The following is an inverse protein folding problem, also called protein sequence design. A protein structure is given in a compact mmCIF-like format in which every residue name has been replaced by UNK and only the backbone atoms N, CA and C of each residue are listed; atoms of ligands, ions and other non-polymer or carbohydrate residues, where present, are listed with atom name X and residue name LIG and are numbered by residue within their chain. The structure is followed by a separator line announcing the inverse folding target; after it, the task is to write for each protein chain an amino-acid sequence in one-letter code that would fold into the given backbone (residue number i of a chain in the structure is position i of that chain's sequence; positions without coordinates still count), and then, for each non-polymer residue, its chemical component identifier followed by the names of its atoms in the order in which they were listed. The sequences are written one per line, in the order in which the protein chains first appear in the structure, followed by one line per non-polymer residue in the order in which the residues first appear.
data_IF_498907622244
#
_entry.id   IF_498907622244
#
_cell.length_a   1.000
_cell.length_b   1.000
_cell.length_c   1.000
_cell.angle_alpha   90.00
_cell.angle_beta   90.00
_cell.angle_gamma   90.00
#
_symmetry.space_group_name_H-M   'P 1'
#
loop_
_entity.id
_entity.type
_entity.pdbx_description
1 polymer ?
#
# COMPACT_ATOMS: atom_id res chain seq x y z
N UNK A 1 13.09 -7.78 -1.99
CA UNK A 1 11.99 -6.83 -2.43
C UNK A 1 11.60 -5.80 -1.22
N UNK A 2 11.31 -6.45 0.07
CA UNK A 2 10.50 -5.60 0.78
C UNK A 2 12.10 -5.39 1.96
N UNK A 3 12.32 -4.09 2.76
CA UNK A 3 13.00 -3.99 3.73
C UNK A 3 12.32 -4.50 5.09
N UNK A 4 12.13 -5.40 5.06
CA UNK A 4 12.17 -6.00 6.39
C UNK A 4 10.36 -5.92 6.76
N UNK A 5 9.92 -5.31 6.64
CA UNK A 5 8.23 -4.57 6.67
C UNK A 5 7.65 -5.43 5.92
N UNK A 6 7.69 -6.14 4.45
CA UNK A 6 7.11 -6.22 3.74
C UNK A 6 6.17 -5.77 2.79
N UNK A 7 4.98 -6.39 2.98
CA UNK A 7 3.65 -5.16 2.71
C UNK A 7 2.20 -5.30 4.06
N UNK A 8 1.93 -3.89 3.67
CA UNK A 8 1.23 -4.02 5.69
C UNK A 8 0.22 -2.86 5.53
N UNK A 9 -0.99 -3.39 6.23
CA UNK A 9 -1.77 -2.19 5.93
C UNK A 9 -1.73 -1.27 7.53
N UNK A 10 -2.20 0.13 7.13
CA UNK A 10 -2.80 0.76 8.59
C UNK A 10 -3.95 1.50 8.55
N UNK A 11 -4.17 1.41 9.85
CA UNK A 11 -5.73 2.15 10.00
C UNK A 11 -4.84 2.86 11.35
N UNK A 12 -5.37 4.39 11.27
CA UNK A 12 -5.14 5.41 12.04
C UNK A 12 -5.97 5.80 12.66
N UNK A 13 -5.94 6.39 13.96
CA UNK A 13 -7.90 6.80 14.78
C UNK A 13 -6.99 7.54 15.65
N UNK A 14 -7.17 8.67 15.75
CA UNK A 14 -7.23 10.18 16.39
C UNK A 14 -5.38 10.26 16.45
N UNK A 15 -4.80 9.54 17.98
CA UNK A 15 -3.37 9.84 17.97
C UNK A 15 -2.81 8.04 18.06
N UNK A 16 -3.44 7.51 17.52
CA UNK A 16 -3.07 6.46 17.42
C UNK A 16 -2.75 5.54 16.12
N UNK A 17 -1.95 4.50 15.81
CA UNK A 17 -1.60 4.04 14.65
C UNK A 17 -1.48 2.37 14.65
N UNK A 18 -2.55 1.76 13.91
CA UNK A 18 -2.57 0.73 13.92
C UNK A 18 -2.31 -0.37 12.84
N UNK A 19 -0.70 -0.93 12.92
CA UNK A 19 -0.26 -1.81 11.90
C UNK A 19 -0.72 -3.16 11.81
N UNK A 20 -0.77 -3.90 10.84
CA UNK A 20 -1.45 -5.23 10.61
C UNK A 20 -0.40 -6.15 11.07
N UNK A 21 0.46 -5.37 11.18
CA UNK A 21 1.86 -6.85 12.00
C UNK A 21 1.79 -6.76 13.75
N UNK A 22 0.56 -5.78 14.48
CA UNK A 22 0.29 -6.18 15.37
C UNK A 22 -1.19 -6.65 15.77
N UNK A 23 -1.61 -6.90 14.57
CA UNK A 23 -3.33 -7.87 14.58
C UNK A 23 -2.35 -9.64 15.16
N UNK A 24 -3.50 -10.19 15.48
CA UNK A 24 -3.57 -11.60 15.46
C UNK A 24 -4.50 -11.92 14.20
N UNK A 25 -3.41 -12.94 13.37
CA UNK A 25 -4.26 -13.55 12.10
C UNK A 25 -4.62 -14.97 12.37
N UNK A 26 -5.65 -15.23 11.62
CA UNK A 26 -5.98 -16.04 11.45
C UNK A 26 -5.72 -16.76 10.16
N UNK A 27 -4.67 -17.52 9.46
CA UNK A 27 -4.48 -17.70 8.32
C UNK A 27 -4.99 -18.90 7.34
N UNK A 28 -5.44 -18.89 6.44
CA UNK A 28 -6.26 -20.05 5.76
C UNK A 28 -6.12 -19.92 4.34
N UNK A 29 -5.13 -20.72 3.80
CA UNK A 29 -4.66 -21.93 2.35
C UNK A 29 -6.25 -22.15 1.86
N UNK A 30 -6.83 -21.27 1.12
CA UNK A 30 -8.02 -21.87 -0.01
C UNK A 30 -7.63 -22.73 -1.18
N UNK A 31 -6.62 -22.65 -1.62
CA UNK A 31 -5.64 -23.15 -2.83
C UNK A 31 -4.49 -22.92 -3.03
N UNK A 32 -3.73 -23.58 -3.94
CA UNK A 32 -2.41 -22.99 -3.94
C UNK A 32 -2.39 -21.66 -4.84
N UNK A 33 -3.10 -21.08 -5.65
CA UNK A 33 -2.77 -19.32 -5.76
C UNK A 33 -3.15 -18.86 -4.72
N UNK A 34 -4.38 -19.11 -3.68
CA UNK A 34 -5.44 -18.40 -2.74
C UNK A 34 -5.05 -18.53 -1.38
N UNK A 35 -4.67 -17.25 -0.33
CA UNK A 35 -4.58 -17.43 0.70
C UNK A 35 -5.84 -16.52 1.62
N UNK A 36 -6.77 -17.07 2.39
CA UNK A 36 -7.63 -16.02 3.38
C UNK A 36 -7.03 -15.71 4.20
N UNK A 37 -6.44 -14.69 5.06
CA UNK A 37 -6.27 -14.37 6.36
C UNK A 37 -6.90 -13.24 6.80
N UNK A 38 -7.44 -13.63 8.63
CA UNK A 38 -8.67 -12.87 9.20
C UNK A 38 -7.84 -12.70 10.17
N UNK A 39 -7.78 -11.07 10.26
CA UNK A 39 -6.99 -10.26 11.35
C UNK A 39 -7.94 -9.56 12.21
N UNK A 40 -7.86 -9.56 13.30
CA UNK A 40 -8.29 -8.72 14.76
C UNK A 40 -6.88 -7.74 15.82
N UNK A 41 -7.70 -6.45 15.81
CA UNK A 41 -6.87 -6.18 16.83
C UNK A 41 -7.19 -5.85 18.61
N UNK A 42 -6.16 -6.03 19.22
CA UNK A 42 -6.87 -5.81 20.64
C UNK A 42 -7.20 -4.74 21.13
N UNK A 43 -7.25 -3.69 20.72
CA UNK A 43 -7.59 -2.49 21.56
C UNK A 43 -8.16 -1.48 20.28
N UNK A 44 -8.35 -1.85 18.58
CA UNK A 44 -9.33 -1.51 18.32
C UNK A 44 -10.56 -2.46 17.51
N UNK A 45 -12.01 -1.81 18.09
CA UNK A 45 -12.66 -3.40 17.06
C UNK A 45 -12.64 -3.16 15.36
N UNK A 46 -12.03 -3.50 15.06
CA UNK A 46 -12.38 -3.93 13.86
C UNK A 46 -11.52 -5.69 13.32
N UNK A 47 -12.04 -5.84 12.65
CA UNK A 47 -12.01 -7.75 11.81
C UNK A 47 -11.77 -7.67 10.60
N UNK A 48 -10.45 -7.76 10.02
CA UNK A 48 -10.57 -7.47 8.29
C UNK A 48 -10.28 -9.09 8.21
N UNK A 49 -10.60 -9.14 6.46
CA UNK A 49 -10.32 -9.92 5.98
C UNK A 49 -9.31 -9.99 4.62
N UNK A 50 -8.48 -10.08 4.59
CA UNK A 50 -7.45 -10.43 3.35
C UNK A 50 -7.26 -11.46 2.86
N UNK A 51 -7.73 -11.32 1.05
CA UNK A 51 -7.83 -12.72 0.73
C UNK A 51 -6.35 -11.84 -0.60
N UNK A 52 -5.35 -13.08 -0.14
CA UNK A 52 -4.29 -12.56 -0.91
C UNK A 52 -4.11 -13.94 -2.48
N UNK A 53 -4.11 -13.46 -3.27
CA UNK A 53 -4.28 -14.09 -4.73
C UNK A 53 -3.30 -14.18 -5.43
N UNK A 54 -2.58 -14.99 -6.44
CA UNK A 54 -1.81 -15.02 -7.41
C UNK A 54 -2.88 -14.92 -8.69
N UNK A 55 -2.88 -14.35 -9.42
CA UNK A 55 -3.50 -13.92 -10.76
C UNK A 55 -2.73 -14.69 -11.93
N UNK A 56 -1.18 -14.27 -11.42
CA UNK A 56 -0.44 -15.25 -12.76
C UNK A 56 1.10 -15.52 -12.10
N UNK A 57 2.28 -15.90 -12.78
CA UNK A 57 3.97 -15.46 -11.92
C UNK A 57 4.09 -14.67 -11.33
N UNK A 58 3.53 -13.63 -11.50
CA UNK A 58 4.36 -11.97 -11.28
C UNK A 58 3.85 -11.34 -10.82
N UNK A 59 1.90 -11.26 -10.48
CA UNK A 59 1.18 -10.75 -9.86
C UNK A 59 -0.05 -11.48 -9.45
N UNK A 60 0.42 -10.36 -7.70
CA UNK A 60 -0.54 -10.20 -6.83
C UNK A 60 -1.60 -9.53 -6.14
N UNK A 61 -2.84 -9.60 -6.34
CA UNK A 61 -3.70 -9.60 -6.28
C UNK A 61 -4.48 -9.69 -4.28
N UNK A 62 -4.80 -8.60 -4.16
CA UNK A 62 -4.94 -8.60 -2.60
C UNK A 62 -6.46 -7.85 -2.78
N UNK A 63 -7.30 -8.57 -1.83
CA UNK A 63 -8.61 -7.70 -1.78
C UNK A 63 -9.38 -7.93 -0.19
N UNK A 64 -9.14 -6.79 0.25
CA UNK A 64 -9.38 -6.28 1.56
C UNK A 64 -10.68 -6.20 2.24
N UNK A 65 -11.21 -6.38 2.86
CA UNK A 65 -12.59 -6.45 3.60
C UNK A 65 -12.37 -5.65 5.40
N UNK A 66 -12.58 -5.08 5.50
CA UNK A 66 -12.79 -3.82 6.84
C UNK A 66 -14.27 -4.07 7.77
N UNK A 67 -14.77 -5.07 8.95
CA UNK A 67 -15.46 -4.83 9.50
C UNK A 67 -15.42 -4.35 10.89
N UNK A 68 -15.80 -3.33 11.66
CA UNK A 68 -15.96 -2.34 12.27
C UNK A 68 -17.25 -3.35 12.99
N UNK A 69 -16.78 -3.28 14.33
CA UNK A 69 -17.82 -3.99 15.14
C UNK A 69 -18.63 -3.11 16.26
N UNK A 70 -17.86 -1.93 16.15
CA UNK A 70 -18.89 -0.27 16.62
C UNK A 70 -18.24 0.61 15.85
N UNK A 71 -18.75 2.12 15.50
CA UNK A 71 -18.64 2.90 15.06
C UNK A 71 -17.23 3.42 15.55
N UNK A 72 -16.52 3.88 14.35
CA UNK A 72 -14.43 4.49 14.49
C UNK A 72 -14.27 5.33 14.18
N UNK A 73 -13.78 6.52 14.42
CA UNK A 73 -13.83 7.71 13.86
C UNK A 73 -12.35 7.31 13.26
N UNK A 74 -11.68 7.67 12.11
CA UNK A 74 -10.66 7.23 11.52
C UNK A 74 -9.82 8.15 10.80
N UNK A 75 -8.63 8.64 11.63
CA UNK A 75 -7.20 9.87 10.89
C UNK A 75 -7.16 9.20 9.44
N UNK A 76 -6.91 8.17 9.08
CA UNK A 76 -5.95 7.49 7.83
C UNK A 76 -6.73 5.65 7.83
N UNK A 77 -6.30 5.58 6.56
CA UNK A 77 -6.26 4.38 6.33
C UNK A 77 -5.23 3.92 4.99
N UNK A 78 -4.43 2.84 4.62
CA UNK A 78 -3.71 2.77 3.79
C UNK A 78 -3.13 1.63 3.39
N UNK A 79 -3.12 1.22 2.30
CA UNK A 79 -1.77 -0.12 1.94
C UNK A 79 -0.83 0.05 1.99
N UNK A 80 0.38 -0.24 2.57
CA UNK A 80 1.84 0.04 2.27
C UNK A 80 2.97 -1.31 1.94
N UNK A 81 3.50 -0.69 0.84
CA UNK A 81 4.35 -1.77 0.06
C UNK A 81 5.77 -1.03 0.87
N UNK A 82 6.64 -1.73 1.36
CA UNK A 82 7.77 -0.98 2.07
C UNK A 82 8.76 -1.48 1.11
N UNK A 83 9.64 -0.97 0.14
CA UNK A 83 10.88 -1.61 -0.80
C UNK A 83 11.93 -1.98 0.08
N UNK A 84 13.05 -2.93 -0.73
CA UNK A 84 14.18 -2.26 -0.40
C UNK A 84 15.18 -2.01 -0.82
N UNK A 85 16.07 -1.23 0.28
CA UNK A 85 17.27 0.02 -0.40
C UNK A 85 17.59 -0.23 -1.61
N UNK A 86 17.49 -1.53 -2.73
CA UNK A 86 17.84 -1.77 -4.11
C UNK A 86 16.59 -0.87 -5.18
N UNK A 87 15.77 -0.57 -4.55
CA UNK A 87 15.16 0.34 -5.37
C UNK A 87 15.61 1.84 -5.43
N UNK A 88 16.14 2.34 -6.50
CA UNK A 88 16.74 3.09 -6.65
C UNK A 88 15.67 4.50 -7.23
N UNK A 89 14.52 4.42 -8.02
CA UNK A 89 14.06 5.39 -9.24
C UNK A 89 12.32 4.88 -9.18
N UNK A 90 11.90 5.83 -9.15
CA UNK A 90 10.00 6.06 -9.44
C UNK A 90 9.95 6.35 -10.85
N UNK A 91 8.48 5.97 -11.75
CA UNK A 91 7.80 6.43 -12.52
C UNK A 91 6.41 6.65 -12.25
N UNK A 92 5.87 7.74 -12.14
CA UNK A 92 4.55 8.17 -12.48
C UNK A 92 4.04 7.97 -13.98
N UNK A 93 3.10 6.87 -14.18
CA UNK A 93 3.03 6.41 -15.79
C UNK A 93 2.05 7.77 -16.58
N UNK A 94 1.19 8.74 -14.99
CA UNK A 94 0.60 9.41 -16.05
C UNK A 94 1.36 10.27 -16.30
N UNK A 95 2.57 10.85 -15.67
CA UNK A 95 3.56 12.52 -15.77
C UNK A 95 4.33 11.59 -17.12
N UNK A 96 4.85 10.59 -16.89
CA UNK A 96 5.91 9.98 -17.58
C UNK A 96 7.16 10.55 -17.00
N UNK A 97 6.93 11.14 -15.62
CA UNK A 97 8.53 11.70 -15.12
C UNK A 97 8.87 10.52 -13.98
N UNK A 98 10.54 10.39 -14.50
CA UNK A 98 11.20 9.10 -13.75
C UNK A 98 11.80 10.13 -12.95
N UNK A 99 12.06 9.80 -11.26
CA UNK A 99 13.00 10.29 -10.68
C UNK A 99 13.60 9.54 -9.63
N UNK A 100 14.50 10.27 -8.88
CA UNK A 100 15.41 8.85 -8.05
C UNK A 100 14.59 9.10 -6.30
N UNK A 101 14.67 7.77 -5.76
CA UNK A 101 14.58 8.07 -4.26
C UNK A 101 15.08 8.81 -3.30
N UNK A 102 16.25 9.16 -3.93
CA UNK A 102 17.15 10.28 -3.08
C UNK A 102 16.96 11.73 -3.44
N UNK A 103 15.80 11.85 -4.01
CA UNK A 103 15.28 13.44 -4.90
C UNK A 103 14.52 13.43 -3.53
N UNK A 104 14.05 12.33 -2.93
CA UNK A 104 13.33 12.61 -1.64
C UNK A 104 13.61 12.95 -0.31
N UNK A 105 14.93 13.10 -0.23
CA UNK A 105 15.20 13.06 0.86
C UNK A 105 15.69 14.83 1.46
N UNK A 106 15.48 15.94 1.12
CA UNK A 106 14.90 16.75 2.02
C UNK A 106 13.92 17.96 2.64
N UNK A 107 13.23 17.12 3.59
CA UNK A 107 12.56 17.77 4.56
C UNK A 107 11.20 17.81 4.30
N UNK A 108 10.20 17.24 2.83
CA UNK A 108 9.31 17.08 2.78
C UNK A 108 8.85 15.54 2.16
N UNK A 109 8.37 14.86 3.60
CA UNK A 109 8.41 13.48 4.37
C UNK A 109 8.03 13.11 3.40
N UNK A 110 7.14 12.68 2.52
CA UNK A 110 6.20 12.49 1.73
C UNK A 110 6.14 13.14 0.29
N UNK A 111 6.54 12.45 -0.99
CA UNK A 111 6.54 12.56 -2.48
C UNK A 111 4.87 12.02 -2.49
N UNK A 112 3.82 12.41 -1.46
CA UNK A 112 2.53 12.34 -2.12
C UNK A 112 2.51 13.27 -3.16
N UNK A 113 1.95 12.53 -4.47
CA UNK A 113 1.75 12.74 -5.85
C UNK A 113 1.44 13.87 -6.02
N UNK A 114 1.45 15.16 -5.30
CA UNK A 114 0.54 16.39 -5.71
C UNK A 114 1.24 16.77 -6.82
N UNK A 115 1.26 16.78 -8.03
CA UNK A 115 1.41 17.91 -8.77
C UNK A 115 0.94 19.00 -8.91
N UNK A 116 1.60 20.05 -8.70
CA UNK A 116 1.35 21.44 -9.09
C UNK A 116 -0.59 21.73 -9.20
N UNK A 117 -0.88 21.71 -7.89
CA UNK A 117 -2.81 22.15 -8.48
C UNK A 117 -3.95 21.86 -9.56
N UNK A 118 -3.26 20.57 -9.26
CA UNK A 118 -4.78 19.96 -9.74
C UNK A 118 -4.47 18.43 -9.21
N UNK A 119 -5.38 17.82 -8.57
CA UNK A 119 -5.27 16.51 -7.82
C UNK A 119 -5.62 15.70 -8.97
N UNK A 120 -4.44 15.09 -9.62
CA UNK A 120 -5.00 14.06 -10.67
C UNK A 120 -4.71 12.71 -10.17
N UNK A 121 -5.37 12.03 -9.51
CA UNK A 121 -5.01 10.49 -8.92
C UNK A 121 -4.42 9.93 -9.62
N UNK A 122 -2.97 9.10 -9.56
CA UNK A 122 -2.16 8.62 -10.07
C UNK A 122 -2.71 6.98 -9.77
N UNK A 123 -3.39 6.22 -11.04
CA UNK A 123 -3.84 4.99 -10.44
C UNK A 123 -2.84 3.60 -10.35
N UNK A 124 -1.53 4.06 -11.11
CA UNK A 124 -0.21 3.23 -10.35
C UNK A 124 0.85 3.71 -9.86
N UNK A 125 1.35 3.41 -9.82
CA UNK A 125 3.11 3.85 -9.54
C UNK A 125 3.85 2.50 -9.60
N UNK A 126 5.50 2.95 -9.91
CA UNK A 126 6.40 1.99 -10.96
C UNK A 126 7.61 2.27 -9.99
N UNK A 127 8.30 1.17 -9.63
CA UNK A 127 9.40 1.67 -9.09
C UNK A 127 10.31 0.58 -9.60
N UNK A 128 11.77 1.05 -9.40
CA UNK A 128 12.96 0.26 -10.04
C UNK A 128 14.17 0.08 -9.30
N UNK A 129 14.98 -1.22 -9.66
CA UNK A 129 16.23 -1.70 -8.75
C UNK A 129 16.86 -1.59 -10.57
N UNK A 130 17.43 -1.10 -11.11
CA UNK A 130 17.75 -0.31 -11.78
C UNK A 130 19.58 -1.47 -11.81
N UNK A 131 19.97 -1.81 -10.88
CA UNK A 131 21.18 -2.73 -10.77
C UNK A 131 20.38 -4.48 -11.25
N UNK A 132 19.23 -4.89 -10.76
CA UNK A 132 18.76 -5.84 -10.80
C UNK A 132 17.98 -5.83 -12.10
N UNK A 133 17.54 -4.92 -12.76
CA UNK A 133 16.89 -5.27 -14.37
C UNK A 133 15.64 -5.28 -13.92
N UNK A 134 14.81 -5.03 -12.38
CA UNK A 134 13.69 -5.73 -11.28
C UNK A 134 12.99 -4.44 -11.55
N UNK A 135 11.42 -4.55 -11.91
CA UNK A 135 10.13 -3.42 -10.98
C UNK A 135 9.47 -3.68 -10.99
N UNK A 136 8.54 -2.72 -9.82
CA UNK A 136 7.52 -3.56 -9.24
C UNK A 136 6.67 -2.24 -9.70
N UNK A 137 5.03 -2.54 -9.87
CA UNK A 137 4.34 -1.68 -9.86
C UNK A 137 2.93 -2.04 -8.44
N UNK A 138 2.80 -1.09 -8.29
CA UNK A 138 1.30 -0.98 -7.30
C UNK A 138 0.48 -0.27 -8.30
N UNK A 139 -0.73 -0.89 -8.32
CA UNK A 139 -1.76 -0.24 -9.62
C UNK A 139 -3.25 -0.80 -8.37
N UNK A 140 -3.80 0.77 -8.13
CA UNK A 140 -4.71 1.42 -7.36
C UNK A 140 -5.98 1.63 -8.47
N UNK A 141 -6.19 1.21 -9.58
CA UNK A 141 -7.06 1.94 -10.91
C UNK A 141 -8.13 1.43 -10.45
N UNK A 142 -8.80 -0.05 -9.65
CA UNK A 142 -10.24 -0.25 -8.66
C UNK A 142 -10.05 0.17 -7.79
N UNK A 143 -9.91 1.46 -6.87
CA UNK A 143 -9.72 1.77 -6.24
C UNK A 143 -11.27 3.41 -6.24
N UNK A 144 -11.86 3.26 -5.59
CA UNK A 144 -12.84 4.49 -5.63
C UNK A 144 -12.00 5.87 -5.66
N UNK A 145 -12.69 7.28 -5.99
CA UNK A 145 -12.33 8.37 -6.11
C UNK A 145 -11.54 9.23 -5.05
N UNK A 146 -11.77 8.59 -3.57
CA UNK A 146 -11.28 8.85 -2.37
C UNK A 146 -9.70 7.91 -2.16
N UNK A 147 -9.37 7.52 -3.10
CA UNK A 147 -7.80 6.66 -2.85
C UNK A 147 -6.54 7.34 -3.83
N UNK A 148 -5.66 7.26 -3.22
CA UNK A 148 -4.61 7.90 -4.57
C UNK A 148 -3.66 6.67 -4.23
N UNK A 149 -3.00 6.64 -5.28
CA UNK A 149 -1.39 5.69 -5.37
C UNK A 149 -0.27 7.01 -4.72
N UNK A 150 0.51 6.66 -3.84
CA UNK A 150 1.51 7.64 -3.61
C UNK A 150 2.73 6.85 -3.10
N UNK A 151 3.99 8.08 -3.28
CA UNK A 151 5.51 7.37 -3.08
C UNK A 151 5.89 7.99 -1.58
N UNK A 152 6.61 7.86 -0.78
CA UNK A 152 7.17 7.76 0.56
C UNK A 152 8.65 7.07 0.27
N UNK A 153 9.34 7.95 1.35
CA UNK A 153 10.38 7.51 2.33
C UNK A 153 10.00 6.94 3.64
N UNK A 154 10.31 5.96 4.36
CA UNK A 154 10.13 6.03 5.87
C UNK A 154 11.15 7.23 6.64
N UNK A 155 11.03 7.28 7.73
CA UNK A 155 12.28 8.68 8.46
C UNK A 155 12.49 7.72 9.61
N UNK A 156 13.65 7.76 10.07
CA UNK A 156 14.73 7.20 10.95
C UNK A 156 15.14 5.76 11.05
N UNK A 157 15.42 4.62 12.04
CA UNK A 157 16.34 3.71 11.82
C UNK A 157 15.60 3.20 10.77
N UNK A 158 14.50 2.96 10.28
CA UNK A 158 14.02 2.11 9.40
C UNK A 158 13.66 2.92 7.86
N UNK A 159 14.62 3.84 7.42
CA UNK A 159 14.30 4.12 6.16
C UNK A 159 14.03 3.34 4.65
N UNK A 160 13.42 3.80 4.47
CA UNK A 160 12.67 2.48 3.28
C UNK A 160 12.35 3.42 1.97
N UNK A 161 12.20 3.37 1.08
CA UNK A 161 10.90 3.53 -0.14
C UNK A 161 9.97 2.79 0.07
N UNK A 162 8.60 3.98 -0.01
CA UNK A 162 7.55 3.18 0.22
C UNK A 162 6.62 3.14 -1.05
N UNK A 163 5.68 2.63 -1.32
CA UNK A 163 4.35 2.65 -2.09
C UNK A 163 3.53 2.69 -1.39
N UNK A 164 1.83 3.89 -1.51
CA UNK A 164 0.74 3.33 -0.54
C UNK A 164 -0.19 3.70 -1.38
N UNK A 165 -1.05 2.53 -1.34
CA UNK A 165 -2.35 3.05 -1.62
C UNK A 165 -3.36 3.75 -0.44
N UNK A 166 -3.75 4.80 -0.31
CA UNK A 166 -4.30 5.62 0.94
C UNK A 166 -5.35 6.20 0.64
N UNK A 167 -6.50 6.70 1.66
CA UNK A 167 -7.72 7.14 1.76
C UNK A 167 -7.68 8.78 1.73
N UNK A 168 -7.70 9.11 0.98
CA UNK A 168 -7.35 11.35 0.74
C UNK A 168 -8.92 11.79 1.87
N UNK A 169 -10.02 11.37 1.73
CA UNK A 169 -10.65 11.99 3.13
C UNK A 169 -10.62 11.65 4.04
N UNK A 170 -9.92 12.06 4.79
CA UNK A 170 -9.76 12.36 6.27
C UNK A 170 -9.71 13.14 7.00
N UNK A 171 -10.45 13.85 7.99
CA UNK A 171 -10.93 12.08 9.17
C UNK A 171 -12.22 11.72 8.57
N UNK A 172 -12.84 10.23 8.72
CA UNK A 172 -13.69 9.42 7.85
C UNK A 172 -14.57 8.55 8.89
N UNK A 173 -15.47 8.28 9.28
CA UNK A 173 -16.18 7.49 10.43
C UNK A 173 -16.40 5.81 9.32
N UNK A 174 -15.91 4.68 10.42
CA UNK A 174 -16.57 3.64 9.70
C UNK A 174 -17.79 2.98 10.64
N UNK A 175 -18.88 2.97 10.16
CA UNK A 175 -19.81 2.30 10.62
C UNK A 175 -19.97 1.04 10.83
N UNK A 176 -20.69 0.57 11.59
CA UNK A 176 -20.95 -1.22 11.71
C UNK A 176 -21.40 -2.35 10.98
N UNK A 177 -20.55 -2.22 9.76
CA UNK A 177 -21.04 -3.08 8.38
C UNK A 177 -19.45 -3.40 7.64
N UNK A 178 -19.54 -4.30 6.98
CA UNK A 178 -18.59 -4.43 5.99
C UNK A 178 -18.28 -3.27 4.99
N UNK A 179 -16.47 -2.77 4.69
CA UNK A 179 -16.47 -2.23 4.04
C UNK A 179 -15.36 -2.84 3.04
N UNK A 180 -15.31 -2.69 2.00
CA UNK A 180 -14.12 -2.88 0.81
C UNK A 180 -13.31 -2.12 0.77
N UNK A 181 -11.81 -2.03 1.06
CA UNK A 181 -10.47 -1.43 0.43
C UNK A 181 -10.76 -1.48 -1.02
N UNK A 182 -10.04 -0.62 -1.68
CA UNK A 182 -9.58 -1.10 -3.04
C UNK A 182 -8.67 -1.97 -3.31
N UNK A 183 -9.64 -3.19 -4.21
CA UNK A 183 -8.69 -4.13 -4.75
C UNK A 183 -7.66 -3.62 -5.07
N UNK A 184 -6.39 -4.16 -4.46
CA UNK A 184 -4.52 -3.79 -5.21
C UNK A 184 -4.10 -5.06 -5.77
N UNK A 185 -3.28 -4.15 -7.04
CA UNK A 185 -2.02 -5.26 -7.66
C UNK A 185 -1.01 -5.20 -7.36
N UNK A 186 -0.16 -6.02 -7.34
CA UNK A 186 1.14 -5.87 -6.86
C UNK A 186 2.34 -6.71 -8.33
N UNK A 187 2.56 -6.14 -9.10
CA UNK A 187 3.44 -6.66 -10.09
C UNK A 187 4.44 -6.54 -10.30
N UNK A 188 5.33 -7.86 -10.39
CA UNK A 188 6.26 -8.05 -10.36
C UNK A 188 6.76 -8.25 -11.86
N UNK A 189 7.76 -7.18 -12.56
CA UNK A 189 8.37 -6.93 -13.84
C UNK A 189 9.82 -6.72 -13.83
N UNK A 190 10.55 -8.72 -14.68
CA UNK A 190 11.77 -8.61 -14.88
C UNK A 190 11.77 -8.21 -16.03
N UNK A 191 12.95 -7.45 -16.20
CA UNK A 191 13.46 -7.26 -17.58
C UNK A 191 13.86 -8.37 -18.45
N UNK A 192 13.63 -9.17 -19.44
CA UNK A 192 14.02 -10.24 -20.46
C UNK A 192 15.06 -9.76 -20.63
N UNK A 193 16.34 -10.49 -20.63
CA UNK A 193 17.32 -9.82 -21.09
C UNK A 193 17.61 -9.66 -22.70
N UNK A 194 17.67 -8.28 -22.82
CA UNK A 194 18.80 -7.87 -24.11
C UNK A 194 19.80 -8.40 -24.46
#
# INVERSE_FOLDING_TARGET
MTANSGMYQEISTGDSRYLSNAAVWEVNKKTPSKLVATGRWWDIPIVQTVEIELEDYNTIVYNIRTNPLRKIDCAGEALIVALSGDFDSYLVPYSGKRSLFSSLSGGVKEATVFWEGEVRFASSVWVFNSSQGMSLALDCSLAPPDYISAISHTTGDNEAPILMCRKVNNPFSLEPREYSFPTMKVKVLKRRGL
#
